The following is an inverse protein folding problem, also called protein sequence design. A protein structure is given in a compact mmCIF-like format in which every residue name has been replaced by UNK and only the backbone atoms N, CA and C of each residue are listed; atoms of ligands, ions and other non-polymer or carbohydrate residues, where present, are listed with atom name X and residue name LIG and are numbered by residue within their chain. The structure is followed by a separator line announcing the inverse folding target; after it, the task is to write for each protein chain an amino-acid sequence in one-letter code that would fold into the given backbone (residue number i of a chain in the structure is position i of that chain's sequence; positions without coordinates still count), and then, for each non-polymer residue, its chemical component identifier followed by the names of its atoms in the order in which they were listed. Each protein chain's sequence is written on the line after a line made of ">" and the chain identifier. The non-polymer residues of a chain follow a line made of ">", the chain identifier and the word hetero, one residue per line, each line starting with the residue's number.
data_IF_170119093990
#
_entry.id   IF_170119093990
#
_cell.length_a   1.000
_cell.length_b   1.000
_cell.length_c   1.000
_cell.angle_alpha   90.00
_cell.angle_beta   90.00
_cell.angle_gamma   90.00
#
_symmetry.space_group_name_H-M   'P 1'
#
loop_
_entity.id
_entity.type
_entity.pdbx_description
1 polymer ?
#
# COMPACT_ATOMS: atom_id res chain seq x y z
N UNK A 1 -5.85 -3.89 12.28
CA UNK A 1 -5.92 -4.66 10.84
C UNK A 1 -5.05 -3.86 10.10
N UNK A 2 -4.38 -4.36 8.79
CA UNK A 2 -3.46 -4.87 8.41
C UNK A 2 -3.64 -2.95 7.55
N UNK A 3 -2.30 -2.67 7.28
CA UNK A 3 -1.09 -2.66 5.70
C UNK A 3 -0.19 -2.17 6.10
N UNK A 4 0.78 -2.65 6.53
CA UNK A 4 2.45 -2.25 6.35
C UNK A 4 3.17 -3.11 5.55
N UNK A 5 2.88 -3.48 4.41
CA UNK A 5 4.10 -4.06 3.25
C UNK A 5 4.56 -3.22 2.34
N UNK A 6 5.39 -2.65 2.33
CA UNK A 6 6.08 -2.13 1.02
C UNK A 6 7.51 -2.79 1.28
N UNK A 7 7.79 -3.45 0.26
CA UNK A 7 8.39 -3.86 -0.49
C UNK A 7 10.29 -4.42 -0.41
N UNK A 8 10.40 -5.75 -0.11
CA UNK A 8 11.66 -5.59 -0.66
C UNK A 8 11.52 -7.40 -1.20
N UNK A 9 11.33 -7.74 -2.70
CA UNK A 9 11.62 -8.82 -3.37
C UNK A 9 12.12 -8.67 -4.74
N UNK A 10 13.88 -8.80 -4.68
CA UNK A 10 14.49 -9.28 -5.76
C UNK A 10 15.74 -9.43 -5.56
N UNK A 11 16.27 -9.92 -5.11
CA UNK A 11 17.87 -10.95 -4.93
C UNK A 11 17.58 -11.82 -5.39
N UNK A 12 18.10 -12.79 -7.07
CA UNK A 12 18.84 -13.93 -6.65
C UNK A 12 18.32 -15.25 -7.36
N UNK A 13 18.36 -16.00 -7.90
CA UNK A 13 18.07 -17.13 -8.63
C UNK A 13 19.07 -18.54 -8.01
N UNK A 14 18.73 -19.13 -7.88
CA UNK A 14 19.24 -20.92 -8.18
C UNK A 14 18.46 -21.83 -7.55
N UNK A 15 18.36 -22.75 -7.96
CA UNK A 15 17.63 -24.07 -7.98
C UNK A 15 18.60 -25.66 -7.33
N UNK A 16 18.12 -25.80 -6.24
CA UNK A 16 19.22 -27.41 -5.96
C UNK A 16 18.00 -28.28 -6.56
N UNK A 17 18.79 -29.05 -6.87
CA UNK A 17 18.35 -30.78 -7.74
C UNK A 17 17.97 -31.44 -7.03
N UNK A 18 17.12 -32.55 -6.99
CA UNK A 18 17.38 -33.63 -6.91
C UNK A 18 18.09 -34.69 -5.64
N UNK A 19 17.63 -35.33 -5.06
CA UNK A 19 17.83 -36.47 -4.97
C UNK A 19 16.38 -37.52 -5.04
N UNK A 20 16.53 -38.51 -5.98
CA UNK A 20 15.41 -39.53 -6.54
C UNK A 20 15.87 -40.66 -5.02
N UNK A 21 14.84 -41.99 -5.01
CA UNK A 21 14.78 -42.78 -5.80
C UNK A 21 13.54 -43.74 -5.41
N UNK A 22 12.50 -44.08 -5.43
CA UNK A 22 11.98 -45.49 -6.06
C UNK A 22 11.66 -46.54 -4.62
N UNK A 23 11.08 -47.20 -4.63
CA UNK A 23 9.77 -47.70 -5.35
C UNK A 23 8.86 -48.94 -4.55
N UNK A 24 7.63 -49.22 -4.96
CA UNK A 24 6.96 -50.32 -4.62
C UNK A 24 6.18 -50.13 -3.24
N UNK A 25 4.64 -50.53 -3.36
CA UNK A 25 4.33 -51.68 -3.93
C UNK A 25 2.40 -50.98 -3.95
N UNK A 26 1.91 -51.66 -5.37
CA UNK A 26 0.50 -51.42 -5.42
C UNK A 26 0.32 -52.92 -5.67
N UNK A 27 -1.63 -53.57 -5.07
CA UNK A 27 -1.95 -54.18 -5.43
C UNK A 27 -3.53 -54.53 -4.96
N UNK A 28 -4.23 -53.59 -6.02
CA UNK A 28 -5.59 -53.93 -6.23
C UNK A 28 -5.89 -55.34 -7.08
N UNK A 29 -5.74 -56.61 -6.17
CA UNK A 29 -7.12 -56.99 -6.55
C UNK A 29 -7.40 -58.39 -7.75
N UNK A 30 -7.70 -59.77 -7.03
CA UNK A 30 -8.37 -60.76 -8.30
C UNK A 30 -6.92 -61.96 -8.65
N UNK A 31 -6.95 -63.47 -8.00
CA UNK A 31 -7.51 -64.29 -8.56
C UNK A 31 -7.41 -65.54 -7.43
N UNK A 32 -8.83 -65.95 -7.49
CA UNK A 32 -9.28 -67.10 -6.94
C UNK A 32 -8.65 -68.38 -6.14
N UNK A 33 -9.34 -68.64 -5.12
CA UNK A 33 -9.95 -69.75 -4.72
C UNK A 33 -8.99 -71.24 -3.99
N UNK A 34 -8.46 -71.37 -2.78
CA UNK A 34 -8.83 -72.84 -2.59
C UNK A 34 -8.10 -73.10 -0.97
N UNK A 35 -9.11 -73.08 0.30
CA UNK A 35 -9.20 -74.32 0.86
C UNK A 35 -7.87 -74.28 1.84
N UNK A 36 -7.69 -74.69 3.19
CA UNK A 36 -9.07 -74.94 4.04
C UNK A 36 -7.85 -75.14 5.47
N UNK A 37 -8.82 -74.81 6.67
CA UNK A 37 -9.17 -75.37 8.18
C UNK A 37 -7.53 -75.73 8.87
N UNK A 38 -6.99 -75.42 10.02
CA UNK A 38 -7.82 -75.23 11.19
C UNK A 38 -7.29 -74.96 12.77
N UNK A 39 -7.43 -74.43 13.51
CA UNK A 39 -7.06 -74.89 15.08
C UNK A 39 -6.14 -75.19 15.41
N UNK A 40 -5.76 -74.26 16.19
CA UNK A 40 -6.27 -74.08 18.14
C UNK A 40 -5.70 -75.10 18.34
N UNK A 41 -4.67 -74.58 19.43
CA UNK A 41 -4.30 -75.14 20.99
C UNK A 41 -3.63 -74.52 21.38
N UNK A 42 -3.91 -73.80 22.54
CA UNK A 42 -3.75 -74.27 24.07
C UNK A 42 -2.67 -73.73 24.56
N UNK A 43 -2.43 -72.38 25.26
CA UNK A 43 -2.86 -72.37 26.50
C UNK A 43 -1.06 -73.37 27.26
N UNK A 44 -0.22 -72.78 28.02
CA UNK A 44 -0.60 -72.05 29.48
C UNK A 44 0.50 -71.68 30.04
N UNK A 45 0.80 -70.58 31.20
CA UNK A 45 1.57 -70.45 32.02
C UNK A 45 2.95 -70.99 31.94
N UNK A 46 3.54 -70.27 31.84
CA UNK A 46 5.29 -69.81 32.00
C UNK A 46 5.73 -68.81 31.38
N UNK A 47 6.02 -67.67 31.72
CA UNK A 47 6.42 -66.98 32.93
C UNK A 47 6.41 -65.70 33.01
N UNK A 48 5.22 -65.23 33.49
CA UNK A 48 5.08 -63.89 34.20
C UNK A 48 6.32 -63.69 35.59
N UNK A 49 7.52 -64.12 35.11
CA UNK A 49 8.18 -64.44 36.39
C UNK A 49 9.65 -62.91 36.21
N UNK A 50 10.39 -63.05 35.43
CA UNK A 50 11.63 -62.66 35.59
C UNK A 50 11.88 -62.38 34.06
N UNK A 51 12.14 -60.57 33.38
CA UNK A 51 13.03 -59.40 33.92
C UNK A 51 11.59 -58.57 33.68
N UNK A 52 11.41 -57.75 34.58
CA UNK A 52 10.27 -56.57 34.98
C UNK A 52 11.85 -55.62 34.37
N UNK A 53 13.05 -55.38 34.64
CA UNK A 53 13.71 -54.80 34.29
C UNK A 53 15.60 -54.81 33.38
N UNK A 54 14.92 -54.81 32.26
CA UNK A 54 16.23 -53.87 31.66
C UNK A 54 15.82 -53.07 30.22
N UNK A 55 15.85 -51.96 30.63
CA UNK A 55 16.65 -50.55 30.19
C UNK A 55 15.50 -50.70 28.54
N UNK A 56 15.10 -49.31 28.46
CA UNK A 56 15.25 -48.12 27.99
C UNK A 56 15.51 -47.90 26.84
N UNK A 57 14.28 -47.55 25.30
CA UNK A 57 14.36 -46.10 24.75
C UNK A 57 12.96 -46.07 24.32
N UNK A 58 11.99 -44.97 24.30
CA UNK A 58 12.37 -43.50 23.83
C UNK A 58 11.21 -42.89 24.48
N UNK A 59 11.48 -41.34 24.65
CA UNK A 59 10.66 -40.57 23.73
C UNK A 59 11.41 -39.60 23.61
N UNK A 60 11.80 -39.45 21.87
CA UNK A 60 12.55 -38.48 21.48
C UNK A 60 11.48 -37.39 20.65
N UNK A 61 10.46 -37.02 21.22
CA UNK A 61 9.06 -35.98 20.28
C UNK A 61 9.57 -34.71 21.13
N UNK A 62 9.75 -34.44 22.37
CA UNK A 62 9.55 -33.44 22.72
C UNK A 62 11.06 -32.38 22.72
N UNK A 63 11.33 -32.79 22.00
CA UNK A 63 12.90 -31.12 21.65
C UNK A 63 12.73 -30.40 20.62
N UNK A 64 11.70 -30.87 19.70
CA UNK A 64 10.99 -29.79 18.51
C UNK A 64 9.96 -28.75 18.75
N UNK A 65 9.09 -29.56 19.91
CA UNK A 65 8.54 -28.38 20.66
C UNK A 65 8.95 -27.67 21.25
N UNK A 66 9.77 -28.05 22.19
CA UNK A 66 10.31 -27.18 22.76
C UNK A 66 11.27 -25.72 22.13
N UNK A 67 11.97 -26.17 20.99
CA UNK A 67 12.58 -25.52 20.23
C UNK A 67 11.79 -24.46 19.99
N UNK A 68 10.65 -25.06 18.99
CA UNK A 68 9.88 -23.98 18.45
C UNK A 68 9.36 -22.89 19.33
N UNK A 69 8.75 -23.54 20.62
CA UNK A 69 7.98 -22.74 21.74
C UNK A 69 9.16 -21.64 21.73
N UNK A 70 10.69 -22.07 21.96
CA UNK A 70 11.53 -20.63 22.19
C UNK A 70 11.84 -19.70 20.67
N UNK A 71 11.64 -20.33 20.41
CA UNK A 71 11.71 -19.20 18.96
C UNK A 71 10.50 -18.26 18.64
N UNK A 72 9.48 -18.70 18.80
CA UNK A 72 8.19 -18.21 19.11
C UNK A 72 8.09 -17.12 19.92
N UNK A 73 8.80 -17.82 21.34
CA UNK A 73 9.07 -16.52 22.57
C UNK A 73 9.90 -15.67 22.23
N UNK A 74 11.23 -15.53 21.58
CA UNK A 74 11.92 -14.89 21.15
C UNK A 74 11.42 -14.13 20.40
N UNK A 75 10.81 -14.47 18.87
CA UNK A 75 10.18 -12.95 18.38
C UNK A 75 9.20 -12.31 18.80
N UNK A 76 8.45 -13.16 19.48
CA UNK A 76 7.92 -12.40 20.41
C UNK A 76 8.55 -11.32 21.32
N UNK A 77 9.47 -11.53 22.01
CA UNK A 77 9.95 -10.55 23.19
C UNK A 77 10.67 -9.52 22.26
N UNK A 78 11.28 -10.44 21.34
CA UNK A 78 11.89 -9.24 20.34
C UNK A 78 11.25 -8.14 19.96
N UNK A 79 10.21 -8.57 19.20
CA UNK A 79 8.52 -7.69 18.82
C UNK A 79 8.15 -7.02 19.62
N UNK A 80 8.12 -7.11 21.18
CA UNK A 80 7.92 -6.39 22.02
C UNK A 80 8.56 -5.44 22.74
N UNK A 81 9.78 -5.80 22.44
CA UNK A 81 11.29 -4.98 23.06
C UNK A 81 11.07 -3.78 22.50
N UNK A 82 11.06 -4.11 20.81
CA UNK A 82 11.59 -3.82 19.48
C UNK A 82 10.18 -2.50 19.50
N UNK A 83 8.92 -2.67 20.07
CA UNK A 83 7.59 -1.78 20.22
C UNK A 83 8.12 -0.91 21.27
N UNK A 84 8.13 -1.49 22.52
CA UNK A 84 8.85 -1.15 23.40
C UNK A 84 9.81 0.27 23.52
N UNK A 85 11.09 -0.46 22.45
CA UNK A 85 12.45 0.65 22.41
C UNK A 85 11.97 1.57 21.15
N UNK A 86 10.77 1.56 20.52
CA UNK A 86 9.73 2.56 19.54
C UNK A 86 9.40 3.85 20.25
N UNK A 87 8.65 3.12 20.85
CA UNK A 87 7.84 4.22 22.06
C UNK A 87 8.83 4.63 23.03
N UNK A 88 9.91 4.35 23.74
CA UNK A 88 10.24 4.60 24.75
C UNK A 88 12.15 5.33 24.10
N UNK A 89 12.31 5.36 22.70
CA UNK A 89 12.85 6.38 21.56
C UNK A 89 11.63 7.56 21.77
N UNK A 90 12.76 8.59 22.54
CA UNK A 90 12.05 10.06 22.20
C UNK A 90 12.31 10.26 20.63
N UNK A 91 11.28 10.46 19.75
CA UNK A 91 11.46 11.23 18.51
C UNK A 91 12.02 12.37 19.00
N UNK A 92 13.58 12.32 19.70
CA UNK A 92 14.11 14.05 19.64
C UNK A 92 15.04 13.88 19.15
N UNK A 93 15.34 13.02 18.42
CA UNK A 93 16.74 13.06 17.81
C UNK A 93 17.45 13.93 16.00
N UNK A 94 16.36 14.55 16.00
CA UNK A 94 16.07 15.66 14.94
C UNK A 94 15.11 16.64 15.25
N UNK A 95 15.58 17.36 15.63
CA UNK A 95 14.59 19.07 15.88
C UNK A 95 14.42 19.33 15.00
N UNK A 96 13.09 19.51 14.03
CA UNK A 96 12.23 19.50 13.09
C UNK A 96 12.45 20.85 12.50
N UNK A 97 13.48 21.17 11.87
CA UNK A 97 13.65 22.33 11.14
C UNK A 97 12.53 23.59 11.31
N UNK A 98 12.90 24.70 11.67
CA UNK A 98 11.98 25.73 12.27
C UNK A 98 11.28 25.76 10.67
N UNK A 99 10.10 25.76 10.71
CA UNK A 99 9.45 26.59 8.85
C UNK A 99 9.81 27.80 8.56
N UNK A 100 10.02 28.61 7.18
CA UNK A 100 11.10 29.71 6.81
C UNK A 100 9.55 30.77 7.38
N UNK A 101 8.21 30.56 7.09
CA UNK A 101 7.66 31.65 7.43
C UNK A 101 7.39 32.19 9.42
N UNK A 102 7.82 31.25 10.19
CA UNK A 102 7.85 31.21 11.35
C UNK A 102 9.16 32.50 11.61
N UNK A 103 10.39 31.75 11.39
CA UNK A 103 11.73 32.38 11.10
C UNK A 103 11.73 33.83 10.62
N UNK A 104 11.01 33.67 9.52
CA UNK A 104 10.82 35.25 9.04
C UNK A 104 9.84 36.01 9.65
N UNK A 105 8.36 35.95 10.38
CA UNK A 105 8.23 36.32 10.74
C UNK A 105 8.52 36.65 12.54
N UNK A 106 8.87 36.03 12.77
CA UNK A 106 9.96 36.20 14.63
C UNK A 106 11.30 37.27 13.98
N UNK A 107 12.02 37.45 12.95
CA UNK A 107 13.55 37.63 13.06
C UNK A 107 13.13 38.93 11.97
N UNK A 108 12.23 39.40 11.06
CA UNK A 108 12.02 40.66 10.00
C UNK A 108 10.71 41.23 10.64
N UNK A 109 9.97 40.32 11.23
CA UNK A 109 8.33 41.13 11.55
C UNK A 109 7.69 40.57 10.11
N UNK A 110 7.62 39.86 9.41
CA UNK A 110 6.92 39.87 7.90
C UNK A 110 5.62 39.76 8.11
N UNK A 111 4.80 40.54 7.65
CA UNK A 111 3.40 40.21 7.26
C UNK A 111 2.42 39.91 6.07
N UNK A 112 1.40 39.80 5.72
CA UNK A 112 0.88 39.86 4.78
C UNK A 112 0.32 41.12 4.00
N UNK A 113 1.08 41.75 3.19
CA UNK A 113 0.83 43.25 2.81
C UNK A 113 0.22 43.04 1.47
N UNK A 114 0.70 42.73 0.32
CA UNK A 114 -0.32 42.82 -0.48
C UNK A 114 -1.00 40.98 -1.16
N UNK A 115 -1.69 41.17 -2.12
CA UNK A 115 -2.12 39.56 -2.55
C UNK A 115 -1.77 39.38 -3.48
N UNK A 116 -1.24 37.94 -2.85
CA UNK A 116 -0.94 36.79 -3.57
C UNK A 116 -0.91 35.94 -4.78
N UNK A 117 -1.12 36.01 -6.41
CA UNK A 117 -1.62 34.75 -7.31
C UNK A 117 -1.07 34.02 -7.20
N UNK A 118 -0.89 32.80 -6.79
CA UNK A 118 -0.23 31.88 -7.55
C UNK A 118 -1.14 31.06 -8.69
N UNK A 119 -0.06 30.99 -9.86
CA UNK A 119 -0.28 30.02 -10.57
C UNK A 119 0.39 28.63 -10.91
N UNK A 120 -0.52 27.70 -11.18
CA UNK A 120 0.46 26.01 -10.92
C UNK A 120 1.05 25.64 -12.40
N UNK A 121 1.85 25.44 -12.50
CA UNK A 121 2.70 24.87 -14.26
C UNK A 121 1.56 23.51 -14.58
N UNK A 122 2.04 23.17 -15.98
CA UNK A 122 1.67 22.23 -16.59
C UNK A 122 1.33 21.02 -15.66
N UNK A 123 0.39 20.05 -15.56
CA UNK A 123 0.30 18.90 -15.09
C UNK A 123 0.23 19.10 -13.64
N UNK A 124 0.34 20.17 -13.09
CA UNK A 124 0.07 20.90 -11.30
C UNK A 124 -0.86 21.45 -10.94
N UNK A 125 -1.76 21.30 -11.79
CA UNK A 125 -3.56 21.25 -10.98
C UNK A 125 -4.11 20.38 -11.35
N UNK A 126 -5.10 20.28 -10.43
CA UNK A 126 -6.08 19.13 -10.22
C UNK A 126 -7.01 19.17 -11.18
N UNK A 127 -7.93 18.38 -11.77
CA UNK A 127 -8.90 18.96 -12.94
C UNK A 127 -10.00 17.81 -12.95
N UNK A 128 -11.26 17.80 -12.45
CA UNK A 128 -12.67 17.22 -12.27
C UNK A 128 -13.60 17.26 -12.84
N UNK A 129 -13.90 16.21 -13.46
CA UNK A 129 -14.92 15.75 -14.32
C UNK A 129 -16.38 16.41 -13.80
N UNK A 130 -16.85 17.10 -15.01
CA UNK A 130 -18.28 17.54 -14.99
C UNK A 130 -19.25 17.26 -15.90
N UNK A 131 -18.98 16.25 -16.79
CA UNK A 131 -20.00 15.76 -17.52
C UNK A 131 -19.23 14.59 -17.87
N UNK A 132 -19.48 13.64 -18.42
CA UNK A 132 -19.06 12.14 -18.86
C UNK A 132 -19.94 11.21 -19.22
N UNK A 133 -18.95 10.08 -20.04
CA UNK A 133 -19.78 9.53 -20.88
C UNK A 133 -20.17 8.19 -19.60
N UNK A 134 -21.11 6.79 -19.92
CA UNK A 134 -21.85 6.15 -18.73
C UNK A 134 -20.02 5.58 -17.79
N UNK A 135 -19.06 5.35 -18.68
CA UNK A 135 -17.99 4.16 -18.11
C UNK A 135 -17.25 5.42 -16.96
N UNK A 136 -18.08 6.92 -16.82
CA UNK A 136 -17.62 7.49 -15.76
C UNK A 136 -19.00 8.02 -14.65
N UNK A 137 -19.91 7.13 -14.82
CA UNK A 137 -21.30 7.25 -13.88
C UNK A 137 -20.80 6.85 -11.99
N UNK A 138 -20.82 8.30 -11.80
CA UNK A 138 -20.74 8.35 -10.16
C UNK A 138 -19.15 9.35 -10.14
N UNK A 139 -18.52 9.64 -11.36
CA UNK A 139 -17.94 10.55 -10.59
C UNK A 139 -17.76 11.73 -11.23
N UNK A 140 -18.71 12.55 -10.87
CA UNK A 140 -18.86 14.03 -11.51
C UNK A 140 -18.31 14.52 -10.18
N UNK A 141 -18.00 16.14 -10.06
CA UNK A 141 -17.13 16.58 -9.19
C UNK A 141 -16.14 15.85 -8.33
N UNK A 142 -16.16 14.72 -8.98
CA UNK A 142 -14.50 13.85 -8.70
C UNK A 142 -12.56 14.29 -9.65
N UNK A 143 -12.13 14.38 -9.04
CA UNK A 143 -11.01 14.72 -9.14
C UNK A 143 -10.19 13.41 -10.32
N UNK A 144 -10.48 13.59 -11.92
CA UNK A 144 -9.47 12.77 -12.24
C UNK A 144 -8.08 12.81 -12.49
N UNK A 145 -7.52 14.03 -12.29
CA UNK A 145 -6.38 14.43 -12.03
C UNK A 145 -6.27 15.29 -10.79
N UNK A 146 -4.76 14.74 -10.30
CA UNK A 146 -4.45 15.54 -9.16
C UNK A 146 -5.31 15.08 -7.91
N UNK A 147 -5.64 13.82 -7.77
CA UNK A 147 -6.09 13.13 -6.59
C UNK A 147 -6.52 11.70 -6.29
N UNK A 148 -6.91 10.72 -6.32
CA UNK A 148 -6.60 9.18 -5.66
C UNK A 148 -6.22 8.16 -6.92
N UNK A 149 -5.57 7.91 -7.55
CA UNK A 149 -4.91 7.42 -8.45
C UNK A 149 -6.16 5.77 -8.89
N UNK A 150 -6.78 5.66 -8.23
CA UNK A 150 -7.69 4.38 -7.95
C UNK A 150 -8.88 4.08 -9.44
N UNK A 151 -9.02 5.53 -10.18
CA UNK A 151 -9.94 5.50 -11.30
C UNK A 151 -9.00 5.21 -12.15
N UNK A 152 -7.72 5.77 -12.23
CA UNK A 152 -6.40 5.48 -13.68
C UNK A 152 -6.75 4.25 -13.50
N UNK A 153 -6.17 3.39 -12.38
CA UNK A 153 -6.20 1.73 -12.14
C UNK A 153 -7.58 0.64 -12.67
N UNK A 154 -8.85 1.81 -11.99
CA UNK A 154 -9.94 0.58 -12.32
C UNK A 154 -10.07 0.94 -13.93
N UNK A 155 -10.05 2.47 -14.52
CA UNK A 155 -10.90 2.44 -15.74
C UNK A 155 -9.74 3.12 -16.53
N UNK A 156 -8.66 2.78 -16.98
CA UNK A 156 -7.73 3.41 -17.84
C UNK A 156 -8.14 3.97 -19.50
N UNK A 157 -8.82 3.52 -19.65
CA UNK A 157 -9.25 3.88 -21.37
C UNK A 157 -10.50 4.80 -20.50
N UNK A 158 -11.46 4.84 -19.99
CA UNK A 158 -12.54 5.70 -19.62
C UNK A 158 -11.87 6.89 -19.27
N UNK A 159 -10.70 7.18 -18.06
CA UNK A 159 -9.95 8.01 -17.92
C UNK A 159 -9.34 9.08 -18.83
N UNK A 160 -8.87 7.93 -20.00
CA UNK A 160 -7.79 8.52 -21.07
C UNK A 160 -8.97 9.20 -22.10
N UNK A 161 -9.77 8.90 -22.36
CA UNK A 161 -10.93 9.31 -22.85
C UNK A 161 -11.49 10.22 -22.19
N UNK A 162 -11.81 10.56 -21.32
CA UNK A 162 -11.85 11.86 -20.96
C UNK A 162 -11.25 13.14 -20.43
N UNK A 163 -10.13 12.47 -20.06
CA UNK A 163 -8.83 13.47 -20.41
C UNK A 163 -8.13 14.27 -21.81
N UNK A 164 -8.54 13.38 -22.98
CA UNK A 164 -8.38 13.74 -24.21
C UNK A 164 -9.09 14.89 -24.74
N UNK A 165 -8.01 15.85 -25.32
CA UNK A 165 -8.93 16.56 -26.11
C UNK A 165 -9.40 16.58 -27.55
N UNK A 166 -10.16 16.90 -28.02
CA UNK A 166 -10.42 17.21 -29.42
C UNK A 166 -9.27 17.62 -30.33
N UNK A 167 -9.09 16.43 -31.61
CA UNK A 167 -8.14 16.77 -32.40
C UNK A 167 -7.97 17.95 -33.15
N UNK A 168 -9.14 18.70 -33.33
CA UNK A 168 -8.98 19.46 -33.84
C UNK A 168 -9.31 20.77 -33.38
N UNK A 169 -10.23 21.05 -32.62
CA UNK A 169 -11.12 22.49 -32.38
C UNK A 169 -9.72 22.51 -30.64
N UNK A 170 -8.97 21.53 -29.93
CA UNK A 170 -8.32 21.57 -28.83
C UNK A 170 -9.31 21.64 -27.32
N UNK A 171 -10.69 21.63 -27.46
CA UNK A 171 -11.36 21.57 -26.79
C UNK A 171 -12.09 20.81 -26.00
N UNK A 172 -12.82 19.82 -24.64
CA UNK A 172 -13.13 18.84 -24.47
C UNK A 172 -13.86 18.08 -25.43
N UNK A 173 -13.50 16.99 -25.80
CA UNK A 173 -14.64 16.21 -27.09
C UNK A 173 -16.53 16.16 -26.78
N UNK A 174 -17.32 16.50 -27.36
CA UNK A 174 -18.51 16.42 -26.75
C UNK A 174 -18.87 14.95 -25.88
N UNK A 175 -19.88 15.81 -25.00
CA UNK A 175 -20.44 14.93 -23.96
C UNK A 175 -19.26 14.50 -22.87
N UNK A 176 -18.35 15.16 -23.13
CA UNK A 176 -16.95 15.61 -21.99
C UNK A 176 -16.96 16.65 -21.84
N UNK A 177 -16.51 17.09 -20.41
CA UNK A 177 -16.37 18.10 -19.92
C UNK A 177 -15.69 18.34 -18.10
N UNK A 178 -14.41 18.43 -18.16
CA UNK A 178 -13.17 18.73 -17.66
C UNK A 178 -13.43 20.24 -16.95
N UNK A 179 -12.77 20.04 -15.98
CA UNK A 179 -12.49 21.51 -15.10
C UNK A 179 -11.56 21.79 -14.17
N UNK A 180 -10.77 23.09 -14.42
CA UNK A 180 -9.60 22.99 -13.00
C UNK A 180 -10.65 23.08 -12.08
N UNK A 181 -10.17 22.27 -10.95
CA UNK A 181 -10.31 22.14 -9.31
C UNK A 181 -10.24 23.76 -8.67
N UNK A 182 -11.14 24.28 -8.21
CA UNK A 182 -11.11 25.62 -7.82
C UNK A 182 -10.28 25.83 -6.42
N UNK A 183 -10.43 27.27 -6.61
CA UNK A 183 -9.44 27.47 -5.52
C UNK A 183 -8.16 26.37 -4.66
N UNK A 184 -7.37 27.15 -3.37
CA UNK A 184 -5.91 26.58 -3.45
C UNK A 184 -5.67 25.05 -3.34
N UNK A 185 -6.55 24.18 -2.89
CA UNK A 185 -6.62 22.74 -2.84
C UNK A 185 -6.55 22.09 -4.47
N UNK A 186 -6.66 22.95 -5.70
CA UNK A 186 -6.38 22.63 -6.65
C UNK A 186 -5.05 22.20 -6.50
N UNK A 187 -3.53 23.07 -6.38
CA UNK A 187 -2.63 22.53 -6.00
C UNK A 187 -1.84 22.39 -4.95
N UNK A 188 -2.34 22.63 -4.01
CA UNK A 188 -1.76 22.48 -2.63
C UNK A 188 -1.32 20.87 -2.15
N UNK A 189 -1.65 19.69 -2.15
CA UNK A 189 -1.51 18.76 -2.23
C UNK A 189 -2.37 17.92 -3.88
N UNK A 190 -1.51 17.46 -4.19
CA UNK A 190 -1.72 16.95 -5.76
C UNK A 190 -2.14 15.15 -5.84
N UNK A 191 -1.63 14.83 -4.89
CA UNK A 191 -2.22 12.84 -4.79
C UNK A 191 -1.21 12.93 -3.03
N UNK A 192 -2.38 11.64 -2.21
CA UNK A 192 -2.14 11.45 -1.30
C UNK A 192 -0.32 11.26 -1.34
N UNK A 193 0.42 11.90 -0.16
CA UNK A 193 1.93 11.90 0.14
C UNK A 193 2.77 12.98 -0.76
N UNK A 194 2.30 13.56 -1.71
CA UNK A 194 2.81 14.59 -2.79
C UNK A 194 1.88 15.89 -2.98
N UNK A 195 2.89 16.73 -2.19
CA UNK A 195 2.41 17.99 -2.42
C UNK A 195 3.34 18.59 -3.25
N UNK A 196 2.27 19.95 -3.99
CA UNK A 196 3.15 21.25 -5.03
C UNK A 196 3.49 21.97 -4.36
N UNK A 197 2.69 22.91 -3.84
CA UNK A 197 2.35 24.43 -3.66
C UNK A 197 2.27 24.03 -1.77
N UNK A 198 1.63 23.06 -1.05
CA UNK A 198 1.07 22.81 0.34
C UNK A 198 2.48 23.68 1.56
N UNK A 199 3.29 23.31 1.31
CA UNK A 199 4.42 23.91 1.95
C UNK A 199 4.62 25.29 1.48
N UNK A 200 4.51 26.07 0.66
CA UNK A 200 4.68 27.45 0.47
C UNK A 200 4.00 27.72 1.29
N UNK A 201 2.32 26.95 0.77
CA UNK A 201 1.33 27.82 1.36
C UNK A 201 0.80 27.94 2.67
N UNK A 202 1.36 26.84 3.32
CA UNK A 202 1.56 26.71 4.80
C UNK A 202 2.47 27.71 5.64
N UNK A 203 3.49 27.87 4.72
CA UNK A 203 4.73 29.16 5.14
C UNK A 203 4.30 30.57 5.14
N UNK A 204 3.61 30.41 4.12
CA UNK A 204 2.71 32.19 3.41
C UNK A 204 1.58 32.32 4.68
N UNK A 205 0.97 31.16 5.15
CA UNK A 205 -0.13 31.36 6.07
C UNK A 205 0.50 31.87 7.46
N UNK A 206 2.06 31.30 7.58
CA UNK A 206 2.23 31.80 9.28
C UNK A 206 2.78 33.11 9.64
N UNK A 207 3.01 34.17 7.84
CA UNK A 207 2.67 35.19 7.92
C UNK A 207 1.91 36.14 7.47
N UNK A 208 0.49 35.33 7.88
CA UNK A 208 -1.23 35.89 8.02
C UNK A 208 -1.51 35.82 6.43
N UNK A 209 -1.30 35.42 5.27
CA UNK A 209 -1.69 35.00 4.22
C UNK A 209 -3.33 34.19 4.50
N UNK A 210 -4.48 34.33 4.19
CA UNK A 210 -5.24 33.61 4.27
C UNK A 210 -5.94 33.26 2.65
N UNK A 211 -7.17 32.82 2.27
CA UNK A 211 -7.73 32.30 1.24
C UNK A 211 -8.60 33.82 0.61
N UNK A 212 -8.52 34.95 1.47
CA UNK A 212 -9.25 36.13 0.70
C UNK A 212 -8.00 37.02 0.58
N UNK A 213 -6.35 36.92 0.62
CA UNK A 213 -5.34 37.73 0.19
C UNK A 213 -4.31 36.76 -0.31
N UNK A 214 -4.68 35.38 -0.80
CA UNK A 214 -4.03 33.93 -1.16
C UNK A 214 -4.72 33.06 -2.05
N UNK A 215 -4.94 33.38 -3.50
CA UNK A 215 -5.44 32.97 -4.78
C UNK A 215 -4.68 31.74 -5.02
N UNK A 216 -5.28 30.52 -5.62
CA UNK A 216 -4.46 30.30 -6.50
C UNK A 216 -5.48 29.99 -8.04
N UNK A 217 -4.68 30.90 -9.09
CA UNK A 217 -5.53 30.88 -10.45
C UNK A 217 -5.42 29.66 -10.84
N UNK A 218 -5.67 28.34 -10.62
CA UNK A 218 -5.80 27.17 -11.36
C UNK A 218 -6.66 27.20 -12.71
N UNK A 219 -6.17 26.46 -13.71
CA UNK A 219 -6.33 26.68 -14.96
C UNK A 219 -6.33 24.70 -15.59
N UNK A 220 -7.10 25.33 -17.02
CA UNK A 220 -7.18 23.60 -17.75
C UNK A 220 -5.53 23.55 -18.32
N UNK A 221 -4.77 23.17 -17.53
CA UNK A 221 -3.45 22.84 -18.64
C UNK A 221 -3.33 22.30 -19.73
N UNK A 222 -4.50 21.38 -20.01
CA UNK A 222 -4.42 20.80 -21.49
C UNK A 222 -4.35 21.64 -22.66
N UNK A 223 -5.11 22.77 -22.06
CA UNK A 223 -5.84 23.78 -22.89
C UNK A 223 -5.07 24.78 -23.87
N UNK A 224 -5.43 25.03 -25.15
CA UNK A 224 -3.89 26.20 -25.44
C UNK A 224 -4.34 27.76 -24.74
N UNK A 225 -3.72 28.34 -24.51
CA UNK A 225 -3.94 30.07 -24.15
C UNK A 225 -4.91 30.51 -24.56
N UNK A 226 -5.12 30.23 -26.00
CA UNK A 226 -6.64 31.23 -26.29
C UNK A 226 -8.02 31.13 -25.73
N UNK A 227 -7.53 29.04 -25.85
CA UNK A 227 -8.91 28.73 -25.20
C UNK A 227 -9.47 28.82 -23.74
N UNK A 228 -8.23 28.91 -23.30
CA UNK A 228 -8.16 29.37 -21.53
C UNK A 228 -8.84 30.38 -21.67
N UNK A 229 -8.63 31.58 -22.15
CA UNK A 229 -9.08 32.83 -21.65
C UNK A 229 -10.19 32.78 -22.44
N UNK A 230 -11.01 31.89 -23.19
CA UNK A 230 -12.51 32.00 -23.58
C UNK A 230 -13.35 31.11 -22.43
N UNK A 231 -12.43 30.36 -21.94
CA UNK A 231 -13.53 29.40 -20.69
C UNK A 231 -13.79 29.99 -19.34
N UNK A 232 -12.47 30.85 -18.94
CA UNK A 232 -12.81 31.61 -17.97
C UNK A 232 -13.26 33.16 -17.86
#
# INVERSE_FOLDING_TARGET
>A
MASILRFRKLCYVEPAVKCGFESFDDKSSKINQKLDKKEEDVISATNFGLEINKKRKQPKEWRCLDSCCWMIGCLCTTWWLLLLLYHCLPVSLHQVPESPGIRLKREEGLSALHPVVLVPGIVTGGLELWEGRPCSDGLFRKRLWGGSFTEILKRPLCWLEHLSLHNETGLDPPGIRVRAVPGLVAADYFAPGYFVWAVLIENLAKIGYEEKNLHMAAYDWRLSFQNTERET
#
